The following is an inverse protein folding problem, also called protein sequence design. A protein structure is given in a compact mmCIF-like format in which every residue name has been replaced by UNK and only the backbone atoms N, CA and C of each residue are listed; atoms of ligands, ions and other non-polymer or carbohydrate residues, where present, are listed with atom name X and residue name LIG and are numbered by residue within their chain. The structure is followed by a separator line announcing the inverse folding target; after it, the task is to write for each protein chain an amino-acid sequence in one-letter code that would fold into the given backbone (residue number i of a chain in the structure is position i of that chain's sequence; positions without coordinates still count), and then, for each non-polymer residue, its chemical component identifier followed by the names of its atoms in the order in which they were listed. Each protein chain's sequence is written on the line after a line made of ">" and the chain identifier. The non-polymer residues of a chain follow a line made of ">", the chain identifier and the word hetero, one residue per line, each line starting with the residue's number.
data_IF_252846758234
#
_entry.id   IF_252846758234
#
_cell.length_a   1.000
_cell.length_b   1.000
_cell.length_c   1.000
_cell.angle_alpha   90.00
_cell.angle_beta   90.00
_cell.angle_gamma   90.00
#
_symmetry.space_group_name_H-M   'P 1'
#
loop_
_entity.id
_entity.type
_entity.pdbx_description
1 polymer ?
#
# COMPACT_ATOMS: atom_id res chain seq x y z
N UNK A 1 -24.37 -10.58 3.81
CA UNK A 1 -22.94 -9.67 4.13
C UNK A 1 -22.96 -8.54 5.31
N UNK A 2 -22.27 -8.01 6.32
CA UNK A 2 -22.84 -6.74 6.78
C UNK A 2 -21.45 -6.24 6.00
N UNK A 3 -22.24 -4.90 5.28
CA UNK A 3 -21.67 -4.30 4.99
C UNK A 3 -21.32 -2.77 5.84
N UNK A 4 -21.39 -2.57 6.56
CA UNK A 4 -20.93 -1.85 7.69
C UNK A 4 -20.15 -0.80 7.17
N UNK A 5 -18.59 -1.26 6.70
CA UNK A 5 -17.77 -0.71 6.08
C UNK A 5 -17.94 0.42 5.13
N UNK A 6 -18.68 -0.06 4.06
CA UNK A 6 -19.33 0.80 2.91
C UNK A 6 -20.24 1.18 3.28
N UNK A 7 -21.55 0.99 4.24
CA UNK A 7 -22.69 1.96 4.66
C UNK A 7 -22.16 3.24 5.40
N UNK A 8 -20.74 2.66 5.83
CA UNK A 8 -19.66 3.88 6.58
C UNK A 8 -19.42 5.10 5.74
N UNK A 9 -19.36 4.84 4.47
CA UNK A 9 -19.01 5.80 3.02
C UNK A 9 -20.08 5.91 2.20
N UNK A 10 -21.40 5.88 2.20
CA UNK A 10 -21.97 6.28 1.92
C UNK A 10 -22.66 8.00 1.99
N UNK A 11 -22.56 8.15 3.36
CA UNK A 11 -22.87 9.71 3.56
C UNK A 11 -21.82 10.48 3.13
N UNK A 12 -20.43 9.99 2.82
CA UNK A 12 -19.30 10.78 2.53
C UNK A 12 -19.41 11.43 0.85
N UNK A 13 -20.20 10.35 0.54
CA UNK A 13 -20.47 10.22 -1.21
C UNK A 13 -22.00 11.19 -1.16
N UNK A 14 -22.29 11.12 -0.36
CA UNK A 14 -23.91 12.18 -0.59
C UNK A 14 -24.87 11.00 -1.14
N UNK A 15 -24.80 9.51 -0.67
CA UNK A 15 -25.32 8.51 -1.29
C UNK A 15 -26.56 8.01 0.33
N UNK A 16 -27.98 7.44 -0.20
CA UNK A 16 -28.57 7.04 1.03
C UNK A 16 -28.75 5.45 0.75
N UNK A 17 -29.36 4.74 1.54
CA UNK A 17 -28.72 3.11 1.68
C UNK A 17 -29.70 2.50 0.66
N UNK A 18 -30.34 2.90 -0.67
CA UNK A 18 -31.14 2.60 -1.77
C UNK A 18 -29.93 1.98 -2.65
N UNK A 19 -29.13 3.03 -2.73
CA UNK A 19 -27.72 3.21 -3.20
C UNK A 19 -27.65 1.95 -3.82
N UNK A 20 -27.33 0.92 -2.19
CA UNK A 20 -26.95 -0.57 -2.51
C UNK A 20 -28.00 -1.48 -3.04
N UNK A 21 -29.23 -0.89 -3.84
CA UNK A 21 -29.79 -2.09 -4.72
C UNK A 21 -29.36 -2.49 -5.96
N UNK A 22 -28.35 -1.51 -5.79
CA UNK A 22 -27.59 -1.31 -7.59
C UNK A 22 -26.48 -2.13 -6.80
N UNK A 23 -25.56 -3.18 -6.15
CA UNK A 23 -24.64 -3.44 -6.08
C UNK A 23 -25.33 -5.12 -5.17
N UNK A 24 -24.48 -5.85 -5.70
CA UNK A 24 -24.79 -7.51 -5.63
C UNK A 24 -22.68 -7.45 -5.22
N UNK A 25 -22.99 -8.02 -4.12
CA UNK A 25 -21.71 -8.60 -3.34
C UNK A 25 -21.64 -10.30 -3.17
N UNK A 26 -20.28 -10.50 -4.10
CA UNK A 26 -20.36 -12.00 -3.95
C UNK A 26 -18.89 -12.53 -3.38
N UNK A 27 -18.40 -13.95 -3.41
CA UNK A 27 -17.18 -14.29 -2.59
C UNK A 27 -17.10 -14.38 -1.14
N UNK A 28 -17.93 -14.14 -0.55
CA UNK A 28 -17.97 -14.59 0.89
C UNK A 28 -17.37 -13.26 1.95
N UNK A 29 -17.05 -13.60 3.07
CA UNK A 29 -16.50 -12.25 3.75
C UNK A 29 -15.23 -12.90 4.47
N UNK A 30 -14.73 -11.81 5.30
CA UNK A 30 -13.52 -12.31 6.31
C UNK A 30 -13.69 -13.32 7.55
N UNK A 31 -12.56 -14.24 7.64
CA UNK A 31 -11.04 -13.97 7.34
C UNK A 31 -10.62 -14.50 5.63
N UNK A 32 -10.84 -13.88 4.67
CA UNK A 32 -10.11 -14.04 3.26
C UNK A 32 -8.75 -14.06 3.19
N UNK A 33 -7.89 -13.74 3.92
CA UNK A 33 -6.75 -13.83 4.12
C UNK A 33 -6.44 -14.61 5.60
N UNK A 34 -5.27 -14.67 5.73
CA UNK A 34 -4.86 -15.73 7.49
C UNK A 34 -4.36 -14.15 8.27
N UNK A 35 -5.08 -13.34 8.85
CA UNK A 35 -4.83 -12.01 9.16
C UNK A 35 -6.18 -11.77 10.31
N UNK A 36 -5.82 -10.57 11.01
CA UNK A 36 -7.00 -10.57 11.88
C UNK A 36 -7.54 -9.68 11.62
N UNK A 37 -6.75 -8.86 10.88
CA UNK A 37 -7.69 -7.72 10.29
C UNK A 37 -8.70 -7.56 9.18
N UNK A 38 -9.91 -6.92 8.58
CA UNK A 38 -10.82 -7.25 8.11
C UNK A 38 -10.15 -6.78 6.79
N UNK A 39 -9.43 -7.18 6.03
CA UNK A 39 -8.87 -6.73 4.76
C UNK A 39 -10.07 -6.89 3.60
N UNK A 40 -10.69 -8.25 3.69
CA UNK A 40 -11.43 -8.72 2.68
C UNK A 40 -12.46 -7.59 2.70
N UNK A 41 -13.11 -7.37 3.83
CA UNK A 41 -14.18 -6.35 4.12
C UNK A 41 -13.78 -5.27 3.34
N UNK A 42 -12.84 -4.50 4.14
CA UNK A 42 -12.64 -3.13 3.53
C UNK A 42 -12.40 -3.19 2.34
N UNK A 43 -11.86 -4.19 1.74
CA UNK A 43 -11.46 -4.13 0.16
C UNK A 43 -12.40 -4.29 -0.64
N UNK A 44 -13.33 -4.68 -0.05
CA UNK A 44 -14.67 -5.20 -0.63
C UNK A 44 -15.58 -4.14 -0.89
N UNK A 45 -15.73 -2.82 0.11
CA UNK A 45 -16.22 -2.03 0.51
C UNK A 45 -15.48 -0.76 0.03
N UNK A 46 -14.49 -0.90 -0.25
CA UNK A 46 -13.54 -0.13 -1.03
C UNK A 46 -13.70 0.46 -2.65
N UNK A 47 -13.89 -1.29 -3.13
CA UNK A 47 -14.13 -1.21 -4.84
C UNK A 47 -15.49 -1.38 -4.94
N UNK A 48 -16.29 -1.65 -3.96
CA UNK A 48 -17.92 -1.00 -4.65
C UNK A 48 -18.24 0.36 -4.29
N UNK A 49 -17.66 1.39 -3.62
CA UNK A 49 -17.50 2.38 -3.72
C UNK A 49 -17.50 3.10 -5.03
N UNK A 50 -15.62 2.73 -5.22
CA UNK A 50 -15.89 3.08 -6.77
C UNK A 50 -16.59 2.84 -7.85
N UNK A 51 -17.18 1.42 -7.73
CA UNK A 51 -18.33 1.05 -8.68
C UNK A 51 -19.42 1.82 -8.84
N UNK A 52 -19.53 2.20 -7.95
CA UNK A 52 -21.14 2.91 -7.40
C UNK A 52 -20.37 3.97 -8.43
N UNK A 53 -19.36 4.97 -7.63
CA UNK A 53 -19.04 5.76 -8.11
C UNK A 53 -18.62 6.17 -9.74
N UNK A 54 -18.34 5.19 -10.42
CA UNK A 54 -18.27 5.32 -12.03
C UNK A 54 -19.98 4.60 -12.68
N UNK A 55 -20.68 4.25 -11.78
CA UNK A 55 -21.78 3.56 -12.34
C UNK A 55 -22.58 5.31 -12.39
N UNK A 56 -22.71 5.93 -11.29
CA UNK A 56 -23.22 7.51 -11.27
C UNK A 56 -22.80 8.39 -12.77
N UNK A 57 -21.30 8.09 -12.72
CA UNK A 57 -20.65 8.69 -13.78
C UNK A 57 -20.91 8.79 -15.06
N UNK A 58 -21.23 7.07 -15.72
CA UNK A 58 -21.63 6.61 -16.30
C UNK A 58 -22.72 6.87 -16.71
N UNK A 59 -23.94 6.73 -15.73
CA UNK A 59 -25.16 7.41 -15.73
C UNK A 59 -25.33 8.93 -16.28
N UNK A 60 -24.59 9.77 -15.40
CA UNK A 60 -25.02 10.97 -15.89
C UNK A 60 -24.17 11.12 -17.27
N UNK A 61 -23.78 10.28 -17.91
CA UNK A 61 -22.87 10.78 -19.46
C UNK A 61 -24.11 10.34 -20.19
N UNK A 62 -24.96 8.84 -20.18
CA UNK A 62 -25.28 8.10 -20.83
C UNK A 62 -26.81 8.21 -21.07
N UNK A 63 -27.28 9.00 -19.42
CA UNK A 63 -28.58 8.08 -18.87
C UNK A 63 -29.05 7.07 -18.76
N UNK A 64 -28.22 6.08 -18.77
CA UNK A 64 -28.24 5.11 -18.84
C UNK A 64 -27.89 4.46 -17.14
N UNK A 65 -28.72 3.23 -16.36
CA UNK A 65 -28.22 2.73 -14.99
C UNK A 65 -27.40 1.58 -15.43
N UNK A 66 -26.46 1.30 -14.62
CA UNK A 66 -25.68 0.19 -14.16
C UNK A 66 -25.53 -0.85 -13.13
N UNK A 67 -25.57 -1.76 -12.91
CA UNK A 67 -25.59 -2.56 -11.27
C UNK A 67 -24.27 -2.64 -11.38
N UNK A 68 -23.85 -2.99 -10.32
CA UNK A 68 -22.36 -3.05 -9.57
C UNK A 68 -21.99 -4.44 -9.41
N UNK A 69 -21.16 -5.00 -9.77
CA UNK A 69 -20.64 -6.65 -9.27
C UNK A 69 -19.09 -6.56 -8.52
N UNK A 70 -19.27 -6.86 -7.24
CA UNK A 70 -17.61 -7.10 -6.53
C UNK A 70 -17.82 -8.50 -6.15
N UNK A 71 -16.87 -9.28 -6.45
CA UNK A 71 -16.35 -10.83 -5.83
C UNK A 71 -15.33 -9.93 -4.49
N UNK A 72 -15.51 -10.77 -3.74
CA UNK A 72 -15.23 -10.02 -2.18
C UNK A 72 -13.52 -10.81 -2.17
N UNK A 73 -13.18 -12.02 -2.74
CA UNK A 73 -12.16 -12.49 -2.65
C UNK A 73 -11.17 -12.22 -4.00
N UNK A 74 -12.20 -11.37 -5.02
CA UNK A 74 -11.21 -10.28 -5.96
C UNK A 74 -10.71 -9.10 -6.32
N UNK A 75 -11.90 -8.46 -4.96
CA UNK A 75 -11.19 -7.50 -4.00
C UNK A 75 -9.82 -7.42 -3.35
N UNK A 76 -10.28 -8.70 -2.69
CA UNK A 76 -8.58 -8.91 -1.82
C UNK A 76 -7.60 -9.07 -2.49
N UNK A 77 -7.66 -9.86 -3.38
CA UNK A 77 -6.55 -10.06 -4.10
C UNK A 77 -6.01 -9.21 -5.58
N UNK A 78 -6.55 -7.86 -5.95
CA UNK A 78 -6.63 -6.87 -6.51
C UNK A 78 -5.61 -5.85 -4.93
N UNK A 79 -5.78 -5.71 -3.78
CA UNK A 79 -4.90 -5.24 -3.38
C UNK A 79 -3.54 -6.07 -2.96
N UNK A 80 -3.11 -7.29 -3.12
CA UNK A 80 -2.35 -8.19 -3.60
C UNK A 80 -1.38 -8.21 -5.06
N UNK A 81 -1.98 -7.57 -6.04
CA UNK A 81 -1.57 -7.16 -7.54
C UNK A 81 -0.38 -7.53 -7.41
N UNK A 82 0.62 -7.27 -6.82
CA UNK A 82 2.33 -7.50 -6.90
C UNK A 82 2.31 -8.91 -6.87
N UNK A 83 1.54 -9.48 -5.87
CA UNK A 83 2.38 -11.15 -6.05
C UNK A 83 1.32 -11.68 -6.83
N UNK A 84 0.50 -11.36 -7.49
CA UNK A 84 0.37 -12.20 -8.76
C UNK A 84 0.81 -11.43 -10.07
N UNK A 85 1.39 -10.49 -10.02
CA UNK A 85 2.10 -10.19 -11.34
C UNK A 85 3.12 -11.41 -12.06
N UNK A 86 3.16 -11.75 -13.24
CA UNK A 86 3.73 -12.38 -13.99
C UNK A 86 4.12 -11.51 -15.36
N UNK A 87 5.72 -11.94 -15.70
CA UNK A 87 5.97 -11.33 -17.11
C UNK A 87 6.75 -12.93 -17.10
N UNK A 88 6.12 -13.25 -19.04
CA UNK A 88 6.54 -13.99 -20.08
C UNK A 88 5.57 -15.32 -19.32
N UNK A 89 5.08 -15.47 -18.47
CA UNK A 89 3.62 -16.51 -17.66
C UNK A 89 4.83 -16.65 -16.43
N UNK A 90 6.29 -16.44 -16.04
CA UNK A 90 6.76 -16.83 -14.93
C UNK A 90 6.46 -15.50 -13.72
N UNK A 91 6.72 -15.96 -12.51
CA UNK A 91 6.19 -14.65 -11.41
C UNK A 91 7.68 -13.85 -11.53
N UNK A 92 7.29 -12.47 -11.23
CA UNK A 92 8.26 -11.44 -10.74
C UNK A 92 8.72 -11.98 -10.01
N UNK A 93 10.33 -12.47 -9.59
CA UNK A 93 10.75 -12.27 -8.40
C UNK A 93 11.64 -11.17 -8.55
N UNK A 94 11.15 -10.46 -7.05
CA UNK A 94 12.00 -9.25 -6.14
C UNK A 94 13.27 -9.72 -5.70
N UNK A 95 14.04 -9.33 -6.74
CA UNK A 95 15.28 -9.38 -5.42
C UNK A 95 15.46 -9.20 -4.44
N UNK A 96 16.03 -10.23 -3.62
CA UNK A 96 16.11 -9.89 -2.10
C UNK A 96 17.25 -8.61 -1.49
N UNK A 97 16.52 -7.16 -1.50
CA UNK A 97 17.13 -6.15 -0.97
C UNK A 97 17.54 -6.24 0.47
N UNK A 98 18.77 -6.74 0.91
CA UNK A 98 19.56 -6.92 1.67
C UNK A 98 19.36 -5.41 2.91
N UNK A 99 19.58 -4.68 2.44
CA UNK A 99 19.47 -3.26 2.77
C UNK A 99 17.89 -2.67 3.20
N UNK A 100 17.07 -3.02 2.52
CA UNK A 100 15.54 -2.59 2.76
C UNK A 100 15.32 -3.34 3.90
N UNK A 101 14.79 -2.31 5.24
CA UNK A 101 14.17 -2.87 6.22
C UNK A 101 14.12 -2.10 7.09
N UNK A 102 13.52 -2.53 8.56
CA UNK A 102 13.05 -1.58 9.67
C UNK A 102 14.49 -2.01 10.78
N UNK A 103 15.02 -1.01 11.51
CA UNK A 103 16.25 -0.93 12.24
C UNK A 103 16.17 -0.23 13.45
N UNK A 104 16.44 -0.90 14.57
CA UNK A 104 16.52 0.02 15.65
C UNK A 104 17.23 0.84 16.06
N UNK A 105 17.40 1.81 16.09
CA UNK A 105 18.66 2.91 16.31
C UNK A 105 18.61 3.38 17.84
N UNK A 106 19.89 4.01 17.85
CA UNK A 106 20.36 4.25 19.43
C UNK A 106 19.37 4.75 20.47
N UNK A 107 19.08 5.92 19.75
CA UNK A 107 17.32 6.54 20.71
C UNK A 107 16.52 5.69 21.14
N UNK A 108 16.13 4.43 21.07
CA UNK A 108 15.20 3.71 21.00
C UNK A 108 13.96 3.84 20.22
N UNK A 109 14.14 4.38 19.14
CA UNK A 109 13.36 4.50 17.77
C UNK A 109 13.79 3.21 16.97
N UNK A 110 12.55 3.76 15.61
CA UNK A 110 13.36 2.61 14.38
C UNK A 110 13.10 3.73 13.25
N UNK A 111 14.26 2.91 12.11
CA UNK A 111 14.30 3.76 11.01
C UNK A 111 14.15 2.59 9.96
N UNK A 112 13.12 3.15 9.32
CA UNK A 112 13.34 2.36 7.51
C UNK A 112 13.97 2.62 6.58
N UNK A 113 14.50 1.83 6.32
CA UNK A 113 15.61 2.05 5.14
C UNK A 113 14.94 1.89 3.92
N UNK A 114 14.12 2.48 3.00
CA UNK A 114 13.18 1.73 1.88
C UNK A 114 14.93 2.16 0.65
N UNK A 115 15.30 1.22 0.38
CA UNK A 115 16.39 0.88 -0.81
C UNK A 115 16.13 0.03 -1.77
N UNK A 116 14.73 0.22 -2.51
CA UNK A 116 14.24 -0.03 -3.48
C UNK A 116 14.97 0.02 -4.65
N UNK A 117 14.93 1.25 -4.65
CA UNK A 117 16.48 1.96 -6.29
C UNK A 117 18.05 2.08 -5.59
N UNK A 118 18.89 1.64 -6.86
CA UNK A 118 20.24 1.06 -6.53
C UNK A 118 20.44 2.48 -5.84
N UNK A 119 20.08 3.76 -6.41
CA UNK A 119 20.88 5.13 -5.65
C UNK A 119 20.47 5.56 -4.29
N UNK A 120 19.15 5.19 -4.17
CA UNK A 120 18.75 5.19 -2.62
C UNK A 120 19.90 4.54 -1.72
N UNK A 121 20.17 3.21 -2.44
CA UNK A 121 20.80 2.05 -1.37
C UNK A 121 22.43 2.06 -1.41
N UNK A 122 22.70 3.05 -2.30
CA UNK A 122 23.91 3.83 -2.40
C UNK A 122 24.13 4.56 -1.22
N UNK A 123 23.28 5.72 -1.43
CA UNK A 123 23.19 6.46 -0.12
C UNK A 123 23.27 5.96 1.05
N UNK A 124 22.08 4.96 1.37
CA UNK A 124 22.55 5.01 2.71
C UNK A 124 23.71 3.73 3.27
N UNK A 125 24.33 2.84 1.95
CA UNK A 125 25.36 2.28 2.51
C UNK A 125 26.80 3.81 2.87
N UNK A 126 26.84 4.56 1.79
CA UNK A 126 27.83 5.31 2.02
C UNK A 126 27.44 6.38 3.32
N UNK A 127 26.54 6.56 4.15
CA UNK A 127 26.49 7.19 5.24
C UNK A 127 26.51 6.04 6.70
N UNK A 128 25.91 5.31 6.05
CA UNK A 128 26.43 4.04 7.35
C UNK A 128 27.95 3.42 7.40
N UNK A 129 28.48 3.60 6.35
CA UNK A 129 30.07 3.55 6.00
C UNK A 129 30.07 1.53 5.62
N UNK A 130 29.18 1.06 5.37
CA UNK A 130 29.02 -0.42 5.39
C UNK A 130 28.75 -1.15 4.07
N UNK A 131 28.94 -2.50 3.50
CA UNK A 131 28.80 -3.17 2.69
C UNK A 131 27.24 -3.62 2.56
N UNK A 132 26.85 -3.93 1.52
CA UNK A 132 25.76 -4.70 1.56
C UNK A 132 25.19 -5.60 2.24
N UNK A 133 25.17 -5.80 3.72
CA UNK A 133 25.11 -6.98 4.66
C UNK A 133 23.87 -6.41 5.71
N UNK A 134 23.23 -7.11 5.99
CA UNK A 134 22.12 -7.02 6.84
C UNK A 134 22.73 -6.51 8.33
N UNK A 135 23.65 -7.61 8.76
CA UNK A 135 24.17 -7.19 10.03
C UNK A 135 24.99 -6.32 9.85
N UNK A 136 25.52 -5.90 9.17
CA UNK A 136 26.40 -4.57 9.09
C UNK A 136 25.55 -3.32 9.20
N UNK A 137 24.48 -3.02 8.46
CA UNK A 137 23.43 -2.02 8.49
C UNK A 137 23.07 -2.36 9.88
N UNK A 138 22.35 -3.54 10.17
CA UNK A 138 21.89 -3.06 11.37
C UNK A 138 22.40 -2.88 12.66
N UNK A 139 23.73 -2.76 12.91
CA UNK A 139 25.18 -2.52 13.83
C UNK A 139 25.29 -1.15 13.17
N UNK A 140 25.42 -0.97 12.31
CA UNK A 140 25.83 0.85 11.71
C UNK A 140 24.61 1.50 12.41
N UNK A 141 23.40 1.59 11.46
CA UNK A 141 21.93 1.78 12.42
C UNK A 141 21.70 2.22 13.72
N UNK A 142 22.34 0.90 14.48
CA UNK A 142 21.95 1.29 16.08
C UNK A 142 23.12 2.01 16.67
N UNK A 143 24.05 2.75 16.14
CA UNK A 143 24.94 4.33 16.52
C UNK A 143 24.33 5.06 15.96
N UNK A 144 23.30 5.31 15.63
CA UNK A 144 22.76 6.48 14.82
C UNK A 144 21.41 6.89 15.53
N UNK A 145 20.96 8.37 15.89
CA UNK A 145 19.92 8.87 16.05
C UNK A 145 18.98 8.88 15.19
N UNK A 146 17.54 8.44 14.77
CA UNK A 146 16.57 8.02 14.14
C UNK A 146 16.49 9.50 13.38
N UNK A 147 16.40 10.42 13.13
CA UNK A 147 16.38 11.31 12.50
C UNK A 147 17.56 12.44 11.85
N UNK A 148 18.57 12.27 12.89
CA UNK A 148 19.85 12.35 12.29
C UNK A 148 20.47 11.05 11.33
N UNK A 149 20.10 9.94 11.31
CA UNK A 149 19.92 9.29 10.17
C UNK A 149 19.49 9.54 8.71
N UNK A 150 18.32 9.62 9.32
CA UNK A 150 17.54 10.24 8.27
C UNK A 150 17.67 11.42 7.11
N UNK A 151 18.16 12.66 8.31
CA UNK A 151 18.95 13.94 7.55
C UNK A 151 19.95 13.83 6.56
N UNK A 152 21.25 13.07 7.29
CA UNK A 152 22.27 12.70 6.58
C UNK A 152 22.00 11.74 5.28
N UNK A 153 20.69 10.82 5.15
CA UNK A 153 20.93 9.98 4.18
C UNK A 153 19.73 10.67 2.71
N UNK A 154 19.17 12.30 3.60
CA UNK A 154 18.57 12.29 2.66
C UNK A 154 19.48 13.78 2.02
N UNK A 155 20.44 14.16 2.85
CA UNK A 155 21.44 15.32 1.94
C UNK A 155 22.25 14.55 0.66
N UNK A 156 22.20 13.57 0.77
CA UNK A 156 22.62 12.60 -0.19
C UNK A 156 21.61 12.56 -1.81
N UNK A 157 20.54 12.46 -1.11
CA UNK A 157 19.40 11.75 -2.06
C UNK A 157 18.96 13.53 -2.73
N UNK A 158 19.13 14.30 -2.09
CA UNK A 158 18.39 15.29 -2.82
C UNK A 158 19.47 16.46 -2.93
N UNK A 159 19.95 16.68 -4.06
CA UNK A 159 21.45 17.69 -4.27
C UNK A 159 21.34 18.83 -4.75
N UNK A 160 19.33 19.01 -5.17
CA UNK A 160 18.97 20.07 -5.56
C UNK A 160 17.67 20.59 -4.77
N UNK A 161 17.75 21.96 -4.47
CA UNK A 161 17.04 22.44 -3.65
C UNK A 161 15.49 22.19 -4.13
N UNK A 162 14.48 21.43 -2.83
CA UNK A 162 12.99 21.11 -3.15
C UNK A 162 12.38 22.73 -4.01
N UNK A 163 11.57 22.50 -4.64
CA UNK A 163 10.54 23.27 -5.29
C UNK A 163 10.01 23.73 -4.32
N UNK A 164 9.85 23.28 -3.13
CA UNK A 164 8.63 23.66 -2.06
C UNK A 164 9.43 25.27 -0.97
N UNK A 165 10.74 25.04 -1.20
CA UNK A 165 11.60 26.18 -0.48
C UNK A 165 11.46 27.42 -1.24
#
# INVERSE_FOLDING_TARGET
>A
MNNEILRGLLPLAGWNEDRLDDLMITGGSDPILPTSFRIGDTSTAALSAVGLAVSDLWESKTGRKQRVSVDARRATASLRSGKYMQMDGAGVSTERNMVMGTYPTKDGRWSYLHCNFPNHRAAALSVLGVNEDRDEVTKAVAKWDAFDLEEAIICLLYSSPSPRD
#
